data_IF_006829318183
#
_entry.id   IF_006829318183
#
_cell.length_a   1.000
_cell.length_b   1.000
_cell.length_c   1.000
_cell.angle_alpha   90.00
_cell.angle_beta   90.00
_cell.angle_gamma   90.00
#
_symmetry.space_group_name_H-M   'P 1'
#
loop_
_entity.id
_entity.type
_entity.pdbx_description
1 polymer ?
#
# COMPACT_ATOMS: atom_id res chain seq x y z
N UNK A 1 -4.84 3.44 -9.15
CA UNK A 1 -5.38 2.36 -9.52
C UNK A 1 -6.73 1.91 -9.55
N UNK A 2 -7.81 1.52 -10.38
CA UNK A 2 -9.01 0.56 -10.05
C UNK A 2 -8.67 -0.77 -9.69
N UNK A 3 -8.80 -1.72 -8.60
CA UNK A 3 -9.05 -3.35 -8.97
C UNK A 3 -10.77 -3.38 -8.59
N UNK A 4 -10.84 -4.24 -9.84
CA UNK A 4 -12.53 -4.77 -9.35
C UNK A 4 -12.46 -6.02 -8.96
N UNK A 5 -13.49 -6.62 -7.93
CA UNK A 5 -12.93 -7.98 -7.40
C UNK A 5 -14.35 -8.43 -7.18
N UNK A 6 -14.55 -9.86 -7.56
CA UNK A 6 -15.75 -10.70 -8.15
C UNK A 6 -16.57 -10.38 -6.46
N UNK A 7 -17.87 -9.59 -7.02
CA UNK A 7 -19.01 -9.16 -6.43
C UNK A 7 -19.22 -7.83 -5.94
N UNK A 8 -19.07 -6.53 -6.97
CA UNK A 8 -19.19 -5.51 -6.90
C UNK A 8 -18.08 -4.73 -6.18
N UNK A 9 -17.16 -5.39 -5.61
CA UNK A 9 -16.60 -4.71 -4.97
C UNK A 9 -15.01 -3.80 -5.21
N UNK A 10 -15.26 -2.79 -5.33
CA UNK A 10 -14.04 -1.45 -5.72
C UNK A 10 -13.13 -1.68 -4.71
N UNK A 11 -11.73 -1.49 -5.42
CA UNK A 11 -10.60 -1.23 -4.77
C UNK A 11 -9.59 -0.34 -5.24
N UNK A 12 -9.61 0.51 -4.51
CA UNK A 12 -8.34 1.57 -5.14
C UNK A 12 -6.97 1.85 -3.99
N UNK A 13 -6.42 1.75 -5.05
CA UNK A 13 -5.05 1.45 -4.40
C UNK A 13 -3.85 3.29 -4.88
N UNK A 14 -3.10 3.38 -3.95
CA UNK A 14 -2.48 4.80 -3.52
C UNK A 14 -1.11 4.40 -3.36
N UNK A 15 -0.43 4.65 -4.10
CA UNK A 15 1.44 4.56 -4.09
C UNK A 15 1.98 5.96 -3.54
N UNK A 16 2.49 5.72 -2.36
CA UNK A 16 3.09 7.30 -1.77
C UNK A 16 4.62 6.50 -1.39
N UNK A 17 5.53 7.24 -2.17
CA UNK A 17 7.20 7.19 -1.94
C UNK A 17 7.31 8.23 -1.33
N UNK A 18 7.81 8.46 0.01
CA UNK A 18 8.42 9.83 0.55
C UNK A 18 9.31 9.32 1.39
N UNK A 19 10.82 10.31 0.84
CA UNK A 19 11.68 9.96 1.80
C UNK A 19 12.11 9.91 2.64
N UNK A 20 13.40 9.83 3.79
CA UNK A 20 12.91 9.63 5.50
C UNK A 20 12.78 11.14 5.46
N UNK A 21 13.65 11.88 4.98
CA UNK A 21 13.36 13.20 5.20
C UNK A 21 12.36 14.32 4.81
N UNK A 22 11.85 13.36 4.43
CA UNK A 22 9.82 14.00 4.23
C UNK A 22 8.93 13.55 5.11
N UNK A 23 9.37 12.98 5.77
CA UNK A 23 8.46 12.32 6.98
C UNK A 23 7.66 11.24 6.83
N UNK A 24 6.46 11.04 7.51
CA UNK A 24 5.49 9.88 7.77
C UNK A 24 4.26 10.12 6.65
N UNK A 25 3.40 9.03 6.13
CA UNK A 25 2.64 9.51 5.59
C UNK A 25 1.70 10.50 6.62
N UNK A 26 1.05 11.12 6.22
CA UNK A 26 -0.16 12.24 6.72
C UNK A 26 -1.43 12.36 6.61
N UNK A 27 -2.35 12.72 7.14
CA UNK A 27 -3.76 12.79 7.39
C UNK A 27 -4.54 13.33 5.69
N UNK A 28 -3.28 14.60 4.51
CA UNK A 28 -3.84 14.93 3.26
C UNK A 28 -3.57 13.62 2.46
N UNK A 29 -2.86 12.82 2.62
CA UNK A 29 -2.98 11.43 1.79
C UNK A 29 -3.75 10.75 1.52
N UNK A 30 -4.63 10.53 3.15
CA UNK A 30 -5.92 9.47 3.30
C UNK A 30 -6.69 10.35 2.55
N UNK A 31 -6.90 11.69 2.83
CA UNK A 31 -8.54 12.47 2.11
C UNK A 31 -8.42 12.57 1.01
N UNK A 32 -6.85 12.46 -0.14
CA UNK A 32 -6.82 12.61 -0.95
C UNK A 32 -7.30 11.33 -1.75
N UNK A 33 -7.26 9.80 -1.36
CA UNK A 33 -7.67 8.69 -1.88
C UNK A 33 -9.00 8.65 -1.25
N UNK A 34 -9.44 9.20 0.06
CA UNK A 34 -10.97 8.99 0.02
C UNK A 34 -12.22 10.17 -0.83
N UNK A 35 -11.10 11.59 -1.28
CA UNK A 35 -12.12 11.66 -2.26
C UNK A 35 -12.29 11.43 -3.45
N UNK A 36 -11.63 10.27 -3.59
CA UNK A 36 -11.58 9.24 -5.00
C UNK A 36 -12.84 8.81 -5.01
N UNK A 37 -12.74 8.14 -3.95
CA UNK A 37 -13.68 6.89 -3.18
C UNK A 37 -15.39 7.09 -2.96
N UNK A 38 -15.70 6.40 -3.74
CA UNK A 38 -17.56 6.48 -3.47
C UNK A 38 -17.79 5.65 -2.63
N UNK A 39 -19.15 5.54 -1.60
CA UNK A 39 -19.43 5.04 -0.73
C UNK A 39 -19.55 3.21 -1.14
N UNK A 40 -18.93 2.84 0.06
CA UNK A 40 -18.96 0.92 -0.17
C UNK A 40 -17.50 0.72 -0.80
N UNK A 41 -16.99 1.75 -1.24
CA UNK A 41 -15.37 1.60 -1.63
C UNK A 41 -14.10 0.96 -0.38
N UNK A 42 -13.38 0.27 -0.86
CA UNK A 42 -12.16 -0.25 -0.43
C UNK A 42 -10.94 0.72 -1.05
N UNK A 43 -10.13 1.67 0.20
CA UNK A 43 -9.11 1.93 -0.39
C UNK A 43 -7.73 1.23 0.51
N UNK A 44 -6.30 1.19 -0.09
CA UNK A 44 -5.30 1.02 0.34
C UNK A 44 -4.18 1.83 -0.10
N UNK A 45 -3.15 2.14 0.82
CA UNK A 45 -2.34 3.07 0.59
C UNK A 45 -1.20 2.33 0.76
N UNK A 46 -0.42 2.59 -0.27
CA UNK A 46 0.92 1.93 0.18
C UNK A 46 2.38 2.47 0.27
N UNK A 47 3.23 2.65 1.13
CA UNK A 47 4.49 3.08 1.34
C UNK A 47 5.42 2.35 1.63
N UNK A 48 6.70 2.37 0.96
CA UNK A 48 8.00 1.96 1.89
C UNK A 48 8.11 2.96 2.86
N UNK A 49 7.61 3.77 3.61
CA UNK A 49 8.01 4.45 4.45
C UNK A 49 6.87 4.28 5.53
N UNK A 50 6.73 5.14 6.83
CA UNK A 50 6.07 5.20 7.98
C UNK A 50 4.97 5.91 7.87
N UNK A 51 3.78 5.06 8.24
CA UNK A 51 2.20 5.67 8.58
C UNK A 51 1.88 6.35 9.41
N UNK A 52 2.10 7.74 9.82
CA UNK A 52 1.70 8.74 10.67
C UNK A 52 0.65 8.22 11.24
N UNK A 53 0.17 8.45 12.83
CA UNK A 53 -0.74 8.29 13.71
C UNK A 53 -2.06 9.53 12.90
N UNK A 54 -2.15 10.55 12.75
CA UNK A 54 -2.73 11.32 12.07
C UNK A 54 -3.12 10.58 11.08
N UNK A 55 -2.88 10.08 10.11
CA UNK A 55 -3.33 9.50 8.81
C UNK A 55 -4.41 8.11 9.28
N UNK A 56 -3.18 6.98 10.48
CA UNK A 56 -4.24 6.28 11.14
C UNK A 56 -5.48 6.68 11.83
N UNK A 57 -5.61 7.85 12.33
CA UNK A 57 -6.73 8.09 12.40
C UNK A 57 -7.69 8.75 11.95
N UNK A 58 -7.19 9.62 11.23
CA UNK A 58 -8.13 10.23 10.06
C UNK A 58 -9.10 8.86 8.82
N UNK A 59 -7.95 7.16 8.71
CA UNK A 59 -8.88 6.20 7.98
C UNK A 59 -9.70 5.91 8.38
N UNK A 60 -9.86 6.02 10.11
CA UNK A 60 -10.75 5.16 10.78
C UNK A 60 -11.45 6.45 11.17
N UNK A 61 -11.82 7.72 10.92
CA UNK A 61 -13.34 8.39 10.67
C UNK A 61 -14.12 8.22 10.01
N UNK A 62 -13.75 7.36 8.52
CA UNK A 62 -14.85 6.98 7.60
C UNK A 62 -15.51 6.03 7.78
N UNK A 63 -16.83 6.12 7.87
CA UNK A 63 -17.94 4.72 8.44
C UNK A 63 -18.66 4.43 6.95
N UNK A 64 -18.28 5.19 5.73
CA UNK A 64 -19.17 4.89 4.21
C UNK A 64 -18.09 4.07 3.40
N UNK A 65 -16.78 3.75 3.74
CA UNK A 65 -15.87 3.62 3.05
C UNK A 65 -14.85 2.92 4.30
N UNK A 66 -13.84 2.25 3.57
CA UNK A 66 -12.85 1.48 4.83
C UNK A 66 -11.55 2.03 3.54
N UNK A 67 -10.65 2.41 5.00
CA UNK A 67 -9.02 2.84 4.16
C UNK A 67 -8.27 1.99 5.25
N UNK A 68 -7.20 1.35 4.25
CA UNK A 68 -6.51 0.52 5.06
C UNK A 68 -4.94 0.90 4.35
N UNK A 69 -3.78 0.37 5.26
CA UNK A 69 -2.43 0.83 5.04
C UNK A 69 -1.68 -0.51 4.93
N UNK A 70 -0.38 -0.18 4.13
CA UNK A 70 0.31 -1.20 4.09
C UNK A 70 1.94 0.04 3.92
N UNK A 71 2.54 -0.62 5.06
CA UNK A 71 3.95 0.08 5.25
C UNK A 71 4.55 -0.20 4.92
N UNK A 72 6.35 0.30 4.90
CA UNK A 72 7.42 0.01 4.77
C UNK A 72 7.83 -1.76 5.59
N UNK A 73 7.64 -2.13 6.38
CA UNK A 73 7.83 -3.59 7.34
C UNK A 73 6.91 -4.17 6.36
N UNK A 74 5.31 -4.44 6.40
CA UNK A 74 4.47 -4.85 5.60
C UNK A 74 4.78 -5.19 4.28
N UNK A 75 5.15 -4.28 3.77
CA UNK A 75 5.27 -4.27 2.31
C UNK A 75 7.06 -5.33 2.21
N UNK A 76 7.61 -5.04 2.62
CA UNK A 76 8.58 -6.29 2.87
C UNK A 76 8.37 -7.69 2.97
N UNK A 77 7.57 -7.99 4.29
CA UNK A 77 6.97 -9.13 4.08
C UNK A 77 6.28 -9.71 2.87
N UNK A 78 5.10 -9.02 2.74
CA UNK A 78 4.38 -9.51 1.36
C UNK A 78 5.29 -9.54 0.01
N UNK A 79 6.19 -8.66 0.01
CA UNK A 79 6.96 -8.82 -1.04
C UNK A 79 8.14 -10.32 -1.06
N UNK A 80 8.28 -10.61 0.17
CA UNK A 80 8.80 -11.99 0.54
C UNK A 80 8.19 -13.12 -0.09
N UNK A 81 7.03 -13.68 0.73
CA UNK A 81 5.75 -13.90 0.49
C UNK A 81 5.67 -14.17 -0.82
N UNK A 82 5.63 -13.26 -1.70
CA UNK A 82 5.59 -13.07 -3.09
C UNK A 82 6.58 -13.94 -3.67
N UNK A 83 8.12 -13.58 -3.57
CA UNK A 83 9.14 -13.64 -4.01
C UNK A 83 9.47 -15.09 -5.09
N UNK A 84 9.02 -16.22 -4.24
CA UNK A 84 8.82 -17.54 -5.00
C UNK A 84 8.07 -17.71 -6.59
N UNK A 85 6.81 -16.70 -6.38
CA UNK A 85 6.21 -16.40 -7.54
C UNK A 85 6.48 -15.97 -8.52
N UNK A 86 7.47 -14.90 -8.33
CA UNK A 86 8.51 -13.78 -9.09
C UNK A 86 8.72 -14.25 -10.44
N UNK A 87 8.39 -13.63 -11.48
CA UNK A 87 9.42 -13.63 -12.85
C UNK A 87 11.16 -13.34 -12.26
N UNK A 88 11.92 -13.41 -12.76
CA UNK A 88 13.04 -12.98 -12.65
C UNK A 88 13.75 -11.85 -12.87
N UNK A 89 12.41 -10.81 -14.13
CA UNK A 89 12.67 -9.79 -14.63
C UNK A 89 11.96 -8.81 -13.57
N UNK A 90 11.22 -9.75 -12.95
CA UNK A 90 10.19 -8.91 -11.72
C UNK A 90 11.31 -8.46 -10.33
N UNK A 91 12.18 -9.43 -10.16
CA UNK A 91 12.93 -9.93 -8.82
C UNK A 91 14.01 -8.46 -9.30
N UNK A 92 14.71 -8.60 -10.84
CA UNK A 92 15.89 -7.95 -10.80
C UNK A 92 14.83 -6.06 -10.53
N UNK A 93 13.75 -5.79 -11.02
CA UNK A 93 13.10 -5.07 -10.54
C UNK A 93 13.43 -4.24 -8.84
N UNK A 94 13.40 -5.20 -8.27
CA UNK A 94 13.49 -5.39 -6.84
C UNK A 94 14.90 -5.44 -6.25
N UNK A 95 15.72 -5.31 -7.29
CA UNK A 95 17.19 -4.96 -6.81
C UNK A 95 17.49 -6.99 -6.36
N UNK A 96 16.67 -7.74 -6.47
CA UNK A 96 16.79 -9.12 -5.57
C UNK A 96 17.32 -10.36 -6.97
N UNK A 97 18.82 -10.25 -6.56
CA UNK A 97 19.04 -11.24 -8.33
C UNK A 97 18.54 -12.42 -7.48
N UNK A 98 18.62 -13.64 -8.12
CA UNK A 98 18.36 -15.07 -7.54
C UNK A 98 19.75 -15.78 -6.80
N UNK A 99 21.26 -14.96 -6.83
CA UNK A 99 21.94 -14.95 -5.94
C UNK A 99 22.02 -15.08 -4.56
N UNK A 100 20.60 -14.34 -3.88
CA UNK A 100 20.46 -14.57 -2.54
C UNK A 100 20.40 -16.09 -2.42
N UNK A 101 21.40 -17.07 -1.97
CA UNK A 101 21.82 -18.26 -1.57
C UNK A 101 20.69 -18.60 0.21
N UNK A 102 19.75 -18.97 -0.01
CA UNK A 102 18.98 -19.51 1.21
C UNK A 102 20.26 -20.80 1.13
N UNK A 103 20.80 -21.06 2.09
CA UNK A 103 21.76 -22.01 2.93
C UNK A 103 20.93 -22.27 3.84
#
# INVERSE_FOLDING_TARGET
MLAELPGNVNTRIQVKHFYSSQGEIEEWVVEQLANSMEPGDHGIIVTSGVIGNSARKKAGQFTDRTINFIDGPEFVELLFQAIDNMSQDTLVVFGLTANIGFL
#
